data_IF_033271229520
#
_entry.id   IF_033271229520
#
_cell.length_a   1.000
_cell.length_b   1.000
_cell.length_c   1.000
_cell.angle_alpha   90.00
_cell.angle_beta   90.00
_cell.angle_gamma   90.00
#
_symmetry.space_group_name_H-M   'P 1'
#
loop_
_entity.id
_entity.type
_entity.pdbx_description
1 polymer ?
#
# COMPACT_ATOMS: atom_id res chain seq x y z
N UNK A 1 -5.80 10.12 6.21
CA UNK A 1 -7.17 8.76 6.42
C UNK A 1 -6.69 7.88 7.15
N UNK A 2 -5.97 7.25 7.05
CA UNK A 2 -5.78 5.97 8.02
C UNK A 2 -6.31 6.21 9.03
N UNK A 3 -5.12 7.19 9.67
CA UNK A 3 -5.53 7.89 11.42
C UNK A 3 -6.98 8.45 11.39
N UNK A 4 -7.64 8.69 10.23
CA UNK A 4 -9.26 9.32 10.84
C UNK A 4 -9.88 8.13 10.64
N UNK A 5 -9.89 7.08 9.75
CA UNK A 5 -10.50 5.78 9.72
C UNK A 5 -10.50 4.78 10.93
N UNK A 6 -9.23 4.52 11.41
CA UNK A 6 -9.00 3.77 13.08
C UNK A 6 -9.50 4.95 14.43
N UNK A 7 -9.39 6.51 14.20
CA UNK A 7 -10.14 7.37 15.46
C UNK A 7 -11.51 6.41 15.17
N UNK A 8 -12.17 6.99 14.09
CA UNK A 8 -13.78 6.73 13.82
C UNK A 8 -14.40 5.07 14.57
N UNK A 9 -13.56 4.34 14.17
CA UNK A 9 -13.71 2.91 14.15
C UNK A 9 -13.24 2.56 15.76
N UNK A 10 -12.54 2.83 16.34
CA UNK A 10 -12.37 3.19 18.24
C UNK A 10 -13.03 3.66 18.90
N UNK A 11 -13.65 4.71 18.44
CA UNK A 11 -14.48 6.00 18.92
C UNK A 11 -16.02 4.95 18.48
N UNK A 12 -16.11 4.18 18.08
CA UNK A 12 -17.61 3.36 18.03
C UNK A 12 -17.31 1.96 18.52
N UNK A 13 -16.28 1.43 19.37
CA UNK A 13 -15.99 0.74 20.10
C UNK A 13 -15.37 -0.42 19.42
N UNK A 14 -14.94 -0.59 18.41
CA UNK A 14 -14.01 -1.48 17.20
C UNK A 14 -12.59 -1.61 18.16
N UNK A 15 -12.40 -2.74 18.62
CA UNK A 15 -10.70 -3.65 18.33
C UNK A 15 -9.95 -3.16 17.13
N UNK A 16 -9.59 -2.14 16.78
CA UNK A 16 -8.40 -1.62 15.48
C UNK A 16 -7.45 -2.17 15.44
N UNK A 17 -6.76 -2.94 14.32
CA UNK A 17 -5.73 -4.06 13.99
C UNK A 17 -5.57 -3.07 12.82
N UNK A 18 -4.09 -2.62 12.31
CA UNK A 18 -3.46 -1.82 11.57
C UNK A 18 -2.50 -2.24 10.65
N UNK A 19 -2.10 -2.60 9.81
CA UNK A 19 -0.90 -3.07 8.89
C UNK A 19 -0.62 -1.44 7.98
N UNK A 20 0.39 -1.03 8.14
CA UNK A 20 0.96 -0.44 7.33
C UNK A 20 2.31 -0.37 6.79
N UNK A 21 2.64 -0.42 5.13
CA UNK A 21 3.89 -0.68 4.50
C UNK A 21 4.82 0.03 5.23
N UNK A 22 4.97 1.42 5.63
CA UNK A 22 6.29 1.72 6.20
C UNK A 22 6.80 1.07 7.47
N UNK A 23 5.73 1.17 8.67
CA UNK A 23 5.98 -0.04 9.62
C UNK A 23 6.24 -1.61 9.23
N UNK A 24 5.74 -1.69 8.34
CA UNK A 24 6.10 -3.24 7.82
C UNK A 24 7.41 -3.53 7.89
N UNK A 25 7.78 -2.73 6.20
CA UNK A 25 9.18 -2.39 5.50
C UNK A 25 9.81 -2.46 6.61
N UNK A 26 10.00 -1.59 7.66
CA UNK A 26 11.04 -1.22 8.63
C UNK A 26 11.45 -2.11 9.15
N UNK A 27 10.73 -3.06 9.62
CA UNK A 27 11.23 -4.52 10.19
C UNK A 27 12.18 -5.19 9.11
N UNK A 28 11.93 -5.28 7.98
CA UNK A 28 12.40 -6.05 6.97
C UNK A 28 13.96 -5.28 7.20
N UNK A 29 13.80 -3.64 6.46
CA UNK A 29 15.20 -3.16 6.53
C UNK A 29 16.19 -3.24 7.26
N UNK A 30 15.74 -3.03 8.58
CA UNK A 30 16.33 -3.26 9.82
C UNK A 30 17.00 -4.57 10.25
N UNK A 31 16.39 -5.93 9.46
CA UNK A 31 17.14 -7.18 9.60
C UNK A 31 18.48 -7.63 9.09
N UNK A 32 19.26 -7.89 9.81
CA UNK A 32 20.40 -8.62 9.30
C UNK A 32 20.64 -8.87 7.94
N UNK A 33 19.35 -10.35 7.63
CA UNK A 33 18.98 -10.68 6.70
C UNK A 33 19.05 -9.97 5.22
N UNK A 34 18.62 -8.85 5.70
CA UNK A 34 18.35 -7.55 4.70
C UNK A 34 19.77 -7.03 3.78
N UNK A 35 21.01 -7.16 4.77
CA UNK A 35 22.02 -6.29 4.07
C UNK A 35 22.49 -6.60 2.08
N UNK A 36 21.92 -7.60 1.69
CA UNK A 36 22.25 -7.95 0.61
C UNK A 36 21.48 -7.14 -0.77
N UNK A 37 20.16 -6.42 0.26
CA UNK A 37 19.05 -5.59 -0.62
C UNK A 37 18.79 -4.54 -0.14
N UNK A 38 19.96 -3.45 -0.44
CA UNK A 38 19.31 -1.90 0.02
C UNK A 38 18.63 -1.31 -1.14
N UNK A 39 17.79 -0.46 -0.24
CA UNK A 39 17.26 0.97 -0.97
C UNK A 39 18.21 1.61 -2.03
N UNK A 40 17.64 1.90 -3.12
CA UNK A 40 18.05 2.70 -4.06
C UNK A 40 17.48 3.61 -4.50
N UNK A 41 17.95 5.26 -4.71
CA UNK A 41 17.30 5.91 -5.23
C UNK A 41 15.56 6.42 -4.36
N UNK A 42 15.65 5.72 -2.98
CA UNK A 42 14.39 6.17 -2.62
C UNK A 42 13.04 4.56 -2.91
N UNK A 43 14.25 3.73 -3.43
CA UNK A 43 13.03 2.95 -4.31
C UNK A 43 13.78 1.76 -3.38
N UNK A 44 12.59 0.94 -2.29
CA UNK A 44 12.54 -0.58 -1.88
C UNK A 44 13.17 -1.86 -2.45
N UNK A 45 14.28 -2.38 -2.49
CA UNK A 45 14.79 -3.46 -3.29
C UNK A 45 13.49 -4.46 -3.76
N UNK A 46 13.34 -4.82 -4.33
CA UNK A 46 12.35 -5.70 -5.50
C UNK A 46 12.36 -6.87 -4.78
N UNK A 47 13.32 -7.65 -3.89
CA UNK A 47 13.54 -8.82 -2.88
C UNK A 47 12.71 -8.25 -1.60
N UNK A 48 13.03 -7.13 -0.98
CA UNK A 48 12.23 -6.66 0.50
C UNK A 48 10.33 -6.16 -0.22
N UNK A 49 10.57 -5.87 -0.96
CA UNK A 49 8.91 -5.43 -1.48
C UNK A 49 8.42 -7.09 -1.82
N UNK A 50 8.67 -7.96 -2.36
CA UNK A 50 8.16 -8.94 -2.42
C UNK A 50 7.76 -9.87 -0.99
N UNK A 51 8.84 -9.86 -0.29
CA UNK A 51 8.92 -10.29 1.02
C UNK A 51 8.03 -9.43 2.18
N UNK A 52 7.96 -8.62 2.25
CA UNK A 52 6.55 -7.44 2.94
C UNK A 52 5.34 -7.85 1.98
N UNK A 53 5.46 -8.06 1.12
CA UNK A 53 4.16 -8.66 0.07
C UNK A 53 3.25 -9.73 0.98
N UNK A 54 4.56 -10.96 0.87
CA UNK A 54 4.25 -12.23 1.01
C UNK A 54 3.60 -12.39 2.34
N UNK A 55 4.45 -11.58 3.12
CA UNK A 55 4.26 -11.79 4.70
C UNK A 55 3.00 -11.09 5.23
N UNK A 56 2.54 -9.68 4.37
CA UNK A 56 1.40 -9.19 4.50
C UNK A 56 0.29 -10.64 4.50
N UNK A 57 0.23 -10.81 3.01
CA UNK A 57 -0.83 -11.80 2.58
C UNK A 57 -1.22 -12.82 4.09
N UNK A 58 -0.14 -13.41 4.33
CA UNK A 58 -0.06 -14.23 5.37
C UNK A 58 -0.46 -13.60 6.67
N UNK A 59 -0.23 -12.52 7.12
CA UNK A 59 -0.52 -11.73 8.08
C UNK A 59 -1.86 -11.65 8.89
N UNK A 60 -2.72 -11.39 7.19
CA UNK A 60 -3.90 -10.84 7.02
C UNK A 60 -4.86 -12.26 7.60
N UNK A 61 -4.05 -13.21 7.11
CA UNK A 61 -5.19 -14.71 7.17
C UNK A 61 -4.98 -15.14 8.44
N UNK A 62 -3.83 -14.92 8.89
CA UNK A 62 -3.28 -15.44 10.83
C UNK A 62 -4.33 -13.97 11.38
N UNK A 63 -4.43 -13.06 11.33
CA UNK A 63 -5.46 -11.75 11.78
C UNK A 63 -6.76 -12.51 11.82
N UNK A 64 -7.24 -12.78 10.85
CA UNK A 64 -8.42 -13.72 10.89
C UNK A 64 -8.84 -14.89 11.33
N UNK A 65 -7.83 -15.65 12.13
CA UNK A 65 -8.22 -17.16 12.40
C UNK A 65 -8.21 -16.22 14.10
N UNK A 66 -7.40 -15.56 14.61
CA UNK A 66 -7.10 -15.05 15.68
C UNK A 66 -8.19 -14.07 15.87
N UNK A 67 -8.86 -13.54 14.94
CA UNK A 67 -9.86 -12.74 15.53
C UNK A 67 -11.62 -13.08 14.62
N UNK A 68 -12.08 -13.67 14.87
CA UNK A 68 -13.44 -14.05 14.07
C UNK A 68 -14.15 -13.47 14.62
N UNK A 69 -14.58 -12.35 15.58
CA UNK A 69 -15.50 -11.67 16.38
C UNK A 69 -15.42 -10.44 15.37
N UNK A 70 -16.83 -9.58 15.23
CA UNK A 70 -17.15 -8.52 14.49
C UNK A 70 -16.14 -7.25 15.47
N UNK A 71 -16.13 -8.08 16.28
CA UNK A 71 -15.92 -6.08 17.07
C UNK A 71 -14.37 -5.76 17.05
N UNK A 72 -13.76 -6.79 15.98
CA UNK A 72 -11.85 -6.53 15.40
C UNK A 72 -12.53 -5.89 14.21
N UNK A 73 -11.44 -5.22 14.00
CA UNK A 73 -11.51 -4.65 12.61
C UNK A 73 -9.78 -4.59 12.07
N UNK A 74 -9.37 -5.11 10.75
CA UNK A 74 -8.23 -4.58 9.94
C UNK A 74 -8.41 -3.37 8.98
N UNK A 75 -7.43 -2.81 9.49
CA UNK A 75 -7.41 -1.69 8.26
C UNK A 75 -6.03 -1.93 7.84
N UNK A 76 -5.88 -1.86 6.67
CA UNK A 76 -4.16 -1.81 5.98
C UNK A 76 -4.71 -0.79 4.80
N UNK A 77 -2.92 -0.19 4.99
CA UNK A 77 -2.57 0.77 4.62
C UNK A 77 -1.53 0.30 2.73
N UNK A 78 -2.05 -0.30 2.03
CA UNK A 78 -1.64 -0.70 1.22
C UNK A 78 -1.20 0.27 -0.38
N UNK A 79 -0.03 0.56 -0.44
CA UNK A 79 0.65 1.83 -1.47
C UNK A 79 0.66 0.88 -2.58
N UNK A 80 -0.63 0.02 -3.22
CA UNK A 80 0.31 -0.84 -4.35
C UNK A 80 1.03 -0.44 -5.48
N UNK A 81 0.69 0.90 -6.15
CA UNK A 81 1.35 1.46 -7.22
C UNK A 81 3.05 1.34 -6.62
N UNK A 82 3.97 0.96 -7.71
CA UNK A 82 5.67 0.51 -7.22
C UNK A 82 5.52 -1.00 -6.80
N UNK A 83 4.72 -1.65 -6.86
CA UNK A 83 4.94 -3.31 -6.39
C UNK A 83 4.90 -3.37 -5.04
N UNK A 84 4.40 -2.47 -4.10
CA UNK A 84 4.05 -2.55 -2.69
C UNK A 84 2.85 -3.33 -2.07
N UNK A 85 3.29 -4.28 -1.81
CA UNK A 85 1.75 -5.22 -1.01
C UNK A 85 0.82 -5.88 -2.24
N UNK A 86 0.95 -5.60 -3.49
CA UNK A 86 0.28 -5.96 -4.41
C UNK A 86 0.15 -7.96 -4.39
N UNK A 87 0.44 -8.56 -3.27
CA UNK A 87 0.02 -9.65 -2.77
C UNK A 87 -1.37 -9.68 -2.42
N UNK A 88 -2.15 -8.45 -1.70
CA UNK A 88 -3.46 -8.42 -1.38
C UNK A 88 -3.99 -8.54 -2.64
N UNK A 89 -3.53 -8.01 -3.28
CA UNK A 89 -4.74 -7.75 -4.68
C UNK A 89 -5.05 -8.67 -5.92
N UNK A 90 -3.46 -9.28 -5.89
CA UNK A 90 -3.60 -10.44 -6.63
C UNK A 90 -4.24 -11.57 -6.46
N UNK A 91 -4.70 -12.07 -7.03
CA UNK A 91 -5.42 -13.69 -7.26
C UNK A 91 -4.70 -14.51 -7.05
N UNK A 92 -4.51 -15.82 -5.96
CA UNK A 92 -3.79 -16.77 -5.47
C UNK A 92 -4.81 -17.52 -4.78
N UNK A 93 -4.18 -18.67 -5.11
CA UNK A 93 -5.00 -20.07 -4.56
C UNK A 93 -4.39 -20.06 -2.90
N UNK A 94 -5.06 -19.31 -1.87
CA UNK A 94 -4.25 -19.86 -0.51
C UNK A 94 -5.61 -19.06 0.25
N UNK A 95 -5.26 -19.63 1.66
CA UNK A 95 -6.65 -19.14 2.40
C UNK A 95 -6.88 -17.69 2.90
N UNK A 96 -6.04 -16.89 2.16
CA UNK A 96 -6.30 -15.56 2.43
C UNK A 96 -7.32 -14.75 1.32
N UNK A 97 -7.28 -15.66 0.16
CA UNK A 97 -8.00 -15.38 -1.18
C UNK A 97 -9.50 -14.73 -0.77
N UNK A 98 -10.00 -15.95 -0.06
CA UNK A 98 -11.58 -16.14 0.37
C UNK A 98 -12.07 -14.77 0.91
N UNK A 99 -10.58 -14.41 1.78
CA UNK A 99 -11.00 -13.05 2.43
C UNK A 99 -10.58 -12.26 2.16
N UNK A 100 -10.36 -11.88 1.11
CA UNK A 100 -9.96 -10.79 0.47
C UNK A 100 -11.20 -10.10 -0.45
N UNK A 101 -11.24 -11.67 -1.20
CA UNK A 101 -12.55 -11.61 -2.08
C UNK A 101 -14.30 -11.35 -1.13
N UNK A 102 -14.65 -11.24 -0.01
CA UNK A 102 -15.64 -11.51 0.70
C UNK A 102 -15.88 -10.36 0.38
N UNK A 103 -17.37 -9.97 0.96
CA UNK A 103 -17.94 -8.88 1.16
C UNK A 103 -18.08 -8.05 2.29
N UNK A 104 -17.27 -8.92 3.36
CA UNK A 104 -16.74 -7.78 4.27
C UNK A 104 -14.95 -7.05 4.65
N UNK A 105 -14.62 -7.41 3.61
CA UNK A 105 -13.18 -7.04 2.96
C UNK A 105 -13.20 -5.99 1.81
N UNK A 106 -13.42 -4.14 2.20
CA UNK A 106 -13.44 -3.55 1.17
C UNK A 106 -12.24 -2.71 0.97
N UNK A 107 -11.93 -2.46 -0.33
CA UNK A 107 -10.89 -1.92 -0.84
C UNK A 107 -10.83 -0.08 -0.77
N UNK A 108 -10.74 0.59 -0.35
CA UNK A 108 -10.87 1.97 -0.38
C UNK A 108 -9.92 2.32 -1.54
N UNK A 109 -10.35 3.24 -2.58
CA UNK A 109 -9.38 3.99 -3.59
C UNK A 109 -9.34 5.63 -3.07
N UNK A 110 -8.27 6.23 -2.10
CA UNK A 110 -8.41 7.21 -1.79
C UNK A 110 -8.08 8.31 -3.46
N UNK A 111 -9.23 9.15 -3.34
CA UNK A 111 -9.13 9.93 -4.82
C UNK A 111 -9.09 11.36 -4.43
N UNK A 112 -7.95 11.81 -4.45
CA UNK A 112 -8.09 13.66 -3.92
C UNK A 112 -8.60 13.92 -5.08
N UNK A 113 -8.92 15.01 -5.41
CA UNK A 113 -9.27 15.75 -6.35
C UNK A 113 -7.88 16.40 -6.51
N UNK A 114 -7.69 16.94 -7.90
CA UNK A 114 -6.77 16.91 -8.41
C UNK A 114 -5.81 18.81 -7.80
N UNK A 115 -6.54 19.86 -7.22
CA UNK A 115 -6.49 20.69 -6.59
C UNK A 115 -6.30 20.51 -4.91
N UNK A 116 -6.74 19.69 -4.34
CA UNK A 116 -6.19 18.85 -3.11
C UNK A 116 -5.18 18.07 -2.64
N UNK A 117 -5.04 17.15 -4.17
CA UNK A 117 -3.37 16.65 -4.69
C UNK A 117 -2.70 17.97 -4.60
N UNK A 118 -2.53 18.46 -5.46
CA UNK A 118 -1.10 19.64 -5.35
C UNK A 118 -1.33 20.39 -4.45
N UNK A 119 -2.20 20.61 -3.29
CA UNK A 119 -1.73 21.21 -1.58
C UNK A 119 -0.90 20.09 -0.96
N UNK A 120 -1.48 18.96 -0.87
CA UNK A 120 -0.63 17.71 -0.38
C UNK A 120 0.62 17.61 -0.82
N UNK A 121 0.83 17.95 -2.15
CA UNK A 121 2.49 17.26 -2.81
C UNK A 121 3.04 18.28 -2.24
N UNK A 122 2.55 20.07 -2.43
CA UNK A 122 3.40 21.41 -2.15
C UNK A 122 3.75 21.04 -0.29
N UNK A 123 2.79 20.41 0.56
CA UNK A 123 2.85 20.76 1.72
C UNK A 123 4.29 19.38 2.09
N UNK A 124 4.23 17.96 1.49
CA UNK A 124 5.27 17.47 1.26
C UNK A 124 6.26 18.25 1.19
N UNK A 125 6.47 18.95 -0.08
CA UNK A 125 7.57 19.42 -0.27
C UNK A 125 8.31 20.19 0.40
N UNK A 126 7.37 21.06 1.27
CA UNK A 126 7.51 22.14 2.61
C UNK A 126 8.41 21.26 4.10
N UNK A 127 7.66 20.31 4.11
CA UNK A 127 8.10 18.95 5.57
C UNK A 127 8.86 18.31 5.11
N UNK A 128 9.55 17.79 3.73
CA UNK A 128 10.53 17.37 3.68
C UNK A 128 11.92 18.05 4.03
N UNK A 129 11.91 17.23 5.37
CA UNK A 129 13.40 17.30 6.23
C UNK A 129 12.93 18.38 7.92
N UNK A 130 11.56 18.04 7.78
CA UNK A 130 11.29 18.30 9.08
C UNK A 130 10.85 17.29 9.74
N UNK A 131 10.69 15.93 9.96
CA UNK A 131 9.68 14.54 10.65
C UNK A 131 8.99 15.02 11.68
N UNK A 132 8.05 15.23 11.82
CA UNK A 132 6.99 15.27 13.46
C UNK A 132 7.04 14.04 13.82
N UNK A 133 7.58 12.82 13.26
CA UNK A 133 7.63 11.10 13.69
C UNK A 133 8.36 10.62 12.88
N UNK A 134 9.30 9.69 13.92
CA UNK A 134 10.34 8.90 13.55
C UNK A 134 10.06 8.15 11.90
N UNK A 135 9.29 7.69 12.13
CA UNK A 135 9.02 6.84 10.51
C UNK A 135 8.34 7.62 9.41
N UNK A 136 8.35 9.33 9.72
CA UNK A 136 8.25 10.10 8.35
C UNK A 136 9.39 10.15 7.55
N UNK A 137 10.40 9.77 7.66
CA UNK A 137 11.92 9.45 7.47
C UNK A 137 11.71 8.53 6.38
N UNK A 138 11.21 7.38 6.87
CA UNK A 138 10.43 6.45 5.96
C UNK A 138 9.42 6.75 4.18
N UNK A 139 8.82 8.25 4.89
CA UNK A 139 7.89 8.75 3.90
C UNK A 139 8.82 8.58 2.43
N UNK A 140 7.98 8.03 0.91
CA UNK A 140 8.57 8.88 -0.04
C UNK A 140 8.79 10.10 -0.35
N UNK A 141 9.62 10.52 -0.77
CA UNK A 141 10.17 11.72 -1.20
C UNK A 141 9.43 12.03 -2.03
N UNK A 142 9.71 13.24 -2.66
CA UNK A 142 8.85 14.29 -3.63
C UNK A 142 9.35 13.92 -5.25
N UNK A 143 10.49 13.14 -5.43
CA UNK A 143 11.28 12.37 -6.65
C UNK A 143 10.30 10.91 -6.61
N UNK A 144 10.56 10.18 -5.74
CA UNK A 144 9.54 9.00 -5.63
C UNK A 144 8.21 9.24 -6.14
N UNK A 145 7.41 10.05 -5.69
CA UNK A 145 5.91 10.37 -6.01
C UNK A 145 5.87 10.73 -7.08
N UNK A 146 6.76 11.59 -7.78
CA UNK A 146 6.37 12.06 -9.37
C UNK A 146 6.62 10.48 -10.26
N UNK A 147 7.88 9.98 -9.41
CA UNK A 147 8.14 8.59 -10.15
C UNK A 147 6.91 7.33 -10.18
N UNK A 148 5.77 7.35 -9.07
CA UNK A 148 4.42 7.05 -8.57
C UNK A 148 3.48 7.37 -10.08
N UNK A 149 3.50 8.57 -10.28
CA UNK A 149 3.07 9.45 -10.94
C UNK A 149 3.15 9.14 -12.60
N UNK A 150 4.43 8.68 -13.32
CA UNK A 150 4.78 8.41 -14.39
C UNK A 150 4.34 6.93 -14.35
N UNK A 151 4.24 5.89 -13.41
CA UNK A 151 4.00 4.80 -13.48
C UNK A 151 2.29 4.44 -13.49
N UNK A 152 1.63 5.53 -12.94
CA UNK A 152 -0.01 5.40 -13.04
C UNK A 152 -0.28 5.94 -14.49
N UNK A 153 0.42 6.94 -14.80
CA UNK A 153 0.17 7.28 -16.37
C UNK A 153 1.04 6.10 -17.48
N UNK A 154 1.86 5.56 -17.04
CA UNK A 154 2.57 4.52 -17.73
C UNK A 154 1.08 2.90 -17.76
N UNK A 155 0.39 3.03 -16.90
CA UNK A 155 -0.48 1.85 -16.66
C UNK A 155 -1.79 2.58 -17.02
N UNK A 156 -2.30 3.81 -17.09
CA UNK A 156 -3.49 4.48 -17.96
C UNK A 156 -3.41 3.95 -19.36
N UNK A 157 -1.79 4.09 -19.99
CA UNK A 157 -1.84 3.89 -21.44
C UNK A 157 -1.46 2.66 -21.80
N UNK A 158 -1.17 1.56 -20.87
CA UNK A 158 -1.32 0.67 -21.29
C UNK A 158 -2.80 -0.42 -21.07
N UNK A 159 -3.42 0.40 -20.40
CA UNK A 159 -5.18 -0.28 -20.04
C UNK A 159 -5.69 0.53 -21.24
N UNK A 160 -5.16 0.90 -22.35
CA UNK A 160 -6.26 2.47 -23.38
C UNK A 160 -6.91 2.86 -22.09
N UNK A 161 -7.04 3.23 -21.48
CA UNK A 161 -7.77 4.16 -20.28
C UNK A 161 -7.65 5.94 -20.57
N UNK A 162 -6.63 6.24 -21.16
CA UNK A 162 -6.22 7.42 -21.58
C UNK A 162 -7.06 8.18 -22.56
N UNK A 163 -8.08 9.13 -22.37
CA UNK A 163 -8.80 9.89 -23.37
C UNK A 163 -7.83 11.17 -24.14
N UNK A 164 -7.98 12.07 -24.54
CA UNK A 164 -7.22 12.71 -25.39
C UNK A 164 -7.30 14.00 -24.13
N UNK A 165 -6.01 14.33 -24.30
CA UNK A 165 -5.12 15.57 -23.13
C UNK A 165 -3.86 15.55 -22.80
N UNK A 166 -3.32 16.70 -22.58
CA UNK A 166 -2.23 16.67 -22.49
C UNK A 166 -1.16 15.40 -21.85
N UNK A 167 -0.55 15.14 -22.74
CA UNK A 167 0.89 14.29 -21.68
C UNK A 167 1.38 15.02 -20.61
N UNK A 168 1.32 14.19 -19.81
CA UNK A 168 1.46 14.96 -18.47
C UNK A 168 1.73 13.58 -17.08
N UNK A 169 3.03 14.17 -16.96
CA UNK A 169 3.18 13.04 -14.88
C UNK A 169 2.59 13.40 -14.62
N UNK A 170 2.07 14.40 -14.12
CA UNK A 170 0.85 14.92 -12.84
C UNK A 170 -0.05 14.11 -12.54
N UNK A 171 -0.37 13.93 -11.40
CA UNK A 171 -1.64 13.34 -10.88
C UNK A 171 -2.66 13.70 -11.72
N UNK A 172 -3.47 12.90 -11.92
CA UNK A 172 -5.18 12.81 -12.77
C UNK A 172 -6.01 12.26 -11.85
N UNK A 173 -7.27 12.90 -11.11
CA UNK A 173 -7.92 11.46 -9.97
C UNK A 173 -8.47 10.92 -11.10
N UNK A 174 -8.62 11.05 -12.39
CA UNK A 174 -9.61 10.18 -13.33
C UNK A 174 -8.95 9.32 -14.10
N UNK A 175 -7.44 9.33 -14.03
CA UNK A 175 -6.45 7.97 -14.72
C UNK A 175 -6.30 7.35 -13.00
N UNK A 176 -6.30 7.82 -12.00
CA UNK A 176 -5.93 7.22 -10.95
C UNK A 176 -6.51 6.28 -10.24
N UNK A 177 -8.38 6.57 -10.68
CA UNK A 177 -9.10 6.10 -10.49
C UNK A 177 -9.00 4.66 -11.19
N UNK A 178 -9.58 4.89 -12.64
CA UNK A 178 -9.45 4.06 -13.44
C UNK A 178 -8.26 2.77 -13.91
N UNK A 179 -7.16 3.27 -13.06
CA UNK A 179 -6.44 2.08 -12.62
C UNK A 179 -5.95 1.02 -11.53
N UNK A 180 -6.09 2.10 -10.75
CA UNK A 180 -6.66 1.12 -9.43
C UNK A 180 -8.04 0.38 -9.43
N UNK A 181 -8.90 0.97 -9.96
CA UNK A 181 -10.13 0.17 -10.40
C UNK A 181 -9.83 -1.23 -11.18
N UNK A 182 -8.74 -0.94 -12.36
CA UNK A 182 -8.34 -2.03 -13.16
C UNK A 182 -7.44 -2.98 -11.89
N UNK A 183 -6.34 -2.97 -11.38
CA UNK A 183 -5.54 -3.80 -10.26
C UNK A 183 -6.36 -3.80 -9.47
N UNK A 184 -7.72 -3.48 -8.81
CA UNK A 184 -8.60 -4.33 -7.78
C UNK A 184 -9.85 -4.68 -8.81
N UNK A 185 -9.48 -5.25 -9.60
CA UNK A 185 -10.57 -5.43 -10.52
C UNK A 185 -11.87 -6.99 -9.62
N UNK A 186 -10.53 -7.81 -8.44
CA UNK A 186 -10.83 -9.04 -8.45
C UNK A 186 -11.66 -8.72 -6.43
N UNK A 187 -11.86 -7.55 -6.32
CA UNK A 187 -11.91 -6.95 -5.15
C UNK A 187 -13.15 -6.39 -4.96
N UNK A 188 -13.58 -6.49 -3.77
CA UNK A 188 -14.74 -5.39 -3.35
C UNK A 188 -13.93 -3.86 -3.39
N UNK A 189 -14.49 -3.22 -4.00
CA UNK A 189 -13.80 -1.23 -4.21
C UNK A 189 -14.82 -0.76 -4.40
N UNK A 190 -14.56 0.30 -3.41
CA UNK A 190 -14.90 2.05 -3.55
C UNK A 190 -14.29 3.01 -3.55
N UNK A 191 -14.47 3.98 -4.48
CA UNK A 191 -13.65 5.15 -4.77
C UNK A 191 -14.16 5.87 -3.43
N UNK A 192 -13.35 6.63 -2.68
CA UNK A 192 -13.50 7.57 -1.90
C UNK A 192 -12.67 8.88 -2.43
N UNK A 193 -14.29 9.81 -2.96
CA UNK A 193 -13.35 10.90 -3.34
C UNK A 193 -13.22 12.36 -2.10
N UNK A 194 -11.66 12.31 -2.47
CA UNK A 194 -11.29 13.81 -1.22
C UNK A 194 -10.92 15.14 -2.30
N UNK A 195 -12.41 15.74 -1.48
CA UNK A 195 -12.23 17.29 -2.36
C UNK A 195 -12.14 18.41 -1.14
N UNK A 196 -12.07 18.34 0.28
CA UNK A 196 -11.92 18.74 1.19
C UNK A 196 -10.26 18.71 1.77
N UNK A 197 -10.09 19.66 2.37
CA UNK A 197 -8.47 19.54 2.83
C UNK A 197 -8.66 19.98 4.61
N UNK A 198 -8.84 18.90 5.24
CA UNK A 198 -8.50 19.18 6.82
C UNK A 198 -7.51 19.51 7.17
N UNK A 199 -7.31 19.99 8.43
CA UNK A 199 -6.47 20.76 9.59
C UNK A 199 -5.24 19.36 9.79
N UNK A 200 -4.01 19.23 9.54
CA UNK A 200 -2.90 18.14 10.02
C UNK A 200 -2.50 18.60 11.58
N UNK A 201 -3.17 17.68 12.12
CA UNK A 201 -2.80 18.10 13.58
C UNK A 201 -2.20 17.53 14.38
N UNK A 202 -1.06 16.65 13.75
CA UNK A 202 -0.25 15.57 14.34
C UNK A 202 0.09 14.91 13.05
N UNK A 203 1.69 13.84 13.44
CA UNK A 203 1.61 12.91 12.65
C UNK A 203 0.96 12.20 12.08
N UNK A 204 1.07 11.24 10.65
CA UNK A 204 0.35 10.18 10.34
C UNK A 204 0.53 9.02 10.98
N UNK A 205 1.32 8.81 11.90
CA UNK A 205 1.77 7.61 12.64
C UNK A 205 1.17 7.89 13.80
N UNK A 206 1.08 9.04 14.44
CA UNK A 206 0.38 9.17 15.66
C UNK A 206 -1.41 8.20 15.80
N UNK A 207 -1.39 7.53 15.46
CA UNK A 207 -3.15 7.04 15.85
C UNK A 207 -3.38 6.51 17.02
N UNK A 208 -4.75 6.36 16.94
CA UNK A 208 -5.42 6.18 18.30
C UNK A 208 -4.87 5.06 18.97
N UNK A 209 -4.96 5.39 20.53
CA UNK A 209 -4.01 4.32 21.42
C UNK A 209 -4.30 3.03 21.61
N UNK A 210 -5.80 2.81 21.32
CA UNK A 210 -6.19 2.03 21.48
C UNK A 210 -5.61 0.71 19.74
N UNK A 211 -5.40 1.38 19.10
CA UNK A 211 -5.01 0.46 17.40
C UNK A 211 -3.78 0.09 17.76
N UNK A 212 -3.90 -1.68 17.43
CA UNK A 212 -2.91 -2.57 17.35
C UNK A 212 -2.41 -2.77 16.40
N UNK A 213 -0.77 -2.05 16.00
CA UNK A 213 -0.30 -2.23 15.25
C UNK A 213 0.32 -4.01 14.83
N UNK A 214 0.03 -4.39 13.38
CA UNK A 214 0.39 -5.93 13.10
C UNK A 214 1.79 -5.46 12.26
N UNK A 215 2.95 -6.47 13.39
CA UNK A 215 4.68 -5.85 13.48
C UNK A 215 4.93 -7.36 13.28
N UNK A 216 6.01 -7.81 11.60
CA UNK A 216 6.48 -8.90 11.37
C UNK A 216 7.50 -9.31 13.18
N UNK A 217 7.49 -10.72 13.17
CA UNK A 217 8.48 -10.95 14.21
C UNK A 217 9.91 -10.91 13.17
N UNK A 218 11.28 -11.38 14.26
CA UNK A 218 12.18 -11.80 13.11
C UNK A 218 11.98 -13.54 12.42
N UNK A 219 11.43 -13.74 13.10
CA UNK A 219 11.27 -15.53 12.62
C UNK A 219 10.21 -15.27 11.33
N UNK A 220 9.25 -14.27 11.40
CA UNK A 220 8.59 -14.13 9.98
C UNK A 220 9.89 -13.33 8.93
N UNK A 221 10.46 -12.25 9.03
CA UNK A 221 10.98 -11.44 8.49
C UNK A 221 12.10 -12.32 7.52
N UNK A 222 12.71 -13.51 8.58
CA UNK A 222 13.73 -14.07 8.01
C UNK A 222 12.97 -15.18 6.98
N UNK A 223 11.89 -15.80 7.09
CA UNK A 223 11.39 -16.63 6.16
C UNK A 223 10.63 -16.01 5.13
N UNK A 224 10.41 -14.95 5.20
CA UNK A 224 9.37 -14.24 4.16
C UNK A 224 10.79 -13.54 2.90
N UNK A 225 11.87 -13.53 3.74
CA UNK A 225 13.00 -12.65 3.27
C UNK A 225 13.45 -14.23 2.41
N UNK A 226 13.69 -15.04 2.93
CA UNK A 226 14.25 -16.43 2.03
C UNK A 226 13.31 -16.38 1.43
N UNK A 227 12.10 -16.96 1.38
CA UNK A 227 11.63 -16.87 0.33
C UNK A 227 11.30 -16.16 -1.02
N UNK A 228 11.53 -15.03 -0.68
CA UNK A 228 11.55 -14.36 -1.73
C UNK A 228 13.00 -14.42 -2.53
N UNK A 229 14.07 -14.49 -1.81
CA UNK A 229 15.30 -14.45 -2.30
C UNK A 229 15.77 -15.61 -2.99
N UNK A 230 14.79 -17.04 -2.82
CA UNK A 230 14.98 -18.33 -3.45
C UNK A 230 13.71 -18.17 -4.53
N UNK A 231 13.39 -17.20 -4.81
CA UNK A 231 12.46 -17.50 -6.19
C UNK A 231 13.50 -17.03 -7.50
N UNK A 232 13.52 -17.67 -8.59
CA UNK A 232 14.31 -17.32 -9.87
C UNK A 232 13.92 -16.04 -10.52
N UNK A 233 15.61 -15.11 -10.72
CA UNK A 233 15.85 -14.09 -10.61
C UNK A 233 14.50 -13.70 -11.53
N UNK A 234 14.40 -14.36 -12.51
CA UNK A 234 13.30 -14.11 -14.23
C UNK A 234 11.81 -13.84 -13.61
N UNK A 235 11.62 -14.79 -12.39
CA UNK A 235 9.97 -15.03 -11.61
C UNK A 235 10.24 -13.65 -10.98
N UNK A 236 10.98 -13.57 -9.87
CA UNK A 236 10.86 -11.99 -8.93
C UNK A 236 10.93 -10.69 -10.28
N UNK A 237 11.50 -11.13 -11.06
CA UNK A 237 11.70 -9.49 -12.08
C UNK A 237 10.26 -9.53 -12.58
N UNK A 238 9.80 -10.25 -12.95
CA UNK A 238 8.53 -10.48 -13.73
C UNK A 238 7.53 -9.73 -12.94
N UNK A 239 6.96 -10.22 -11.39
CA UNK A 239 6.23 -10.14 -10.83
C UNK A 239 6.30 -9.02 -10.00
N UNK A 240 7.52 -8.39 -9.99
CA UNK A 240 8.01 -7.28 -9.40
C UNK A 240 7.83 -5.74 -10.54
N UNK A 241 8.48 -5.71 -11.94
CA UNK A 241 8.00 -5.21 -12.82
C UNK A 241 6.92 -5.09 -13.62
N UNK A 242 6.46 -6.35 -13.55
CA UNK A 242 5.00 -6.39 -14.30
C UNK A 242 3.42 -7.10 -13.43
N UNK A 243 4.12 -5.81 -12.08
CA UNK A 243 2.94 -6.60 -10.79
C UNK A 243 1.77 -6.47 -11.33
N UNK A 244 0.86 -5.35 -12.72
CA UNK A 244 0.30 -5.25 -12.60
C UNK A 244 -0.44 -5.96 -13.85
N UNK A 245 0.39 -7.34 -14.85
CA UNK A 245 -0.29 -7.84 -15.70
C UNK A 245 -1.40 -9.15 -15.12
N UNK A 246 -1.06 -9.69 -13.90
CA UNK A 246 -1.93 -10.63 -13.78
C UNK A 246 -2.88 -10.18 -13.04
N UNK A 247 -3.62 -9.35 -12.92
CA UNK A 247 -4.91 -8.57 -12.26
C UNK A 247 -5.83 -8.19 -13.31
N UNK A 248 -5.55 -8.54 -14.70
CA UNK A 248 -6.43 -8.65 -15.93
C UNK A 248 -6.30 -9.96 -16.36
N UNK A 249 -7.11 -10.68 -15.88
CA UNK A 249 -7.61 -12.06 -16.62
C UNK A 249 -8.68 -11.27 -17.71
N UNK A 250 -7.93 -11.77 -19.06
CA UNK A 250 -8.90 -12.18 -20.36
C UNK A 250 -9.96 -12.55 -19.83
N UNK A 251 -11.05 -11.87 -19.35
CA UNK A 251 -12.38 -12.23 -19.99
C UNK A 251 -12.63 -13.02 -21.48
#
# INVERSE_FOLDING_TARGET
>A
MVQNFTAIAAGRGRTVHLLQWDLVRGAFDGASAATGYPEIDGVTHPVIRKAVGLWAREAVARWDREHRSTEHLLVCEAPLIGNRMTELVRTRDDATEPLLCAPHSTFYIPAPSDSVRAVIENLRARDTGRPRHVYERANAAPAVVTHLWQEIHHLATHYGLTSHGPDGHTYRQDRYIAVYERVLAHRHTTVLPINDILPVTGSAYDVHPATRQLRPRPDDVERALARAANMPADALRRETERWYEDNGGTG
#
